data_IF_043220893910
#
_entry.id   IF_043220893910
#
_cell.length_a   1.000
_cell.length_b   1.000
_cell.length_c   1.000
_cell.angle_alpha   90.00
_cell.angle_beta   90.00
_cell.angle_gamma   90.00
#
_symmetry.space_group_name_H-M   'P 1'
#
loop_
_entity.id
_entity.type
_entity.pdbx_description
1 polymer ?
#
# COMPACT_ATOMS: atom_id res chain seq x y z
N UNK A 1 11.75 -20.92 -33.77
CA UNK A 1 13.08 -22.48 -33.67
C UNK A 1 14.22 -22.31 -34.30
N UNK A 2 15.54 -22.29 -33.68
CA UNK A 2 16.81 -22.04 -34.05
C UNK A 2 17.16 -23.35 -35.44
N UNK A 3 17.42 -23.73 -36.74
CA UNK A 3 17.76 -24.74 -37.14
C UNK A 3 19.39 -24.46 -37.87
N UNK A 4 19.56 -25.67 -37.15
CA UNK A 4 21.41 -25.53 -37.19
C UNK A 4 21.69 -26.62 -38.39
N UNK A 5 22.61 -26.22 -39.12
CA UNK A 5 23.32 -26.81 -40.40
C UNK A 5 24.64 -27.64 -39.82
N UNK A 6 25.08 -28.31 -40.47
CA UNK A 6 26.83 -28.73 -40.47
C UNK A 6 26.78 -28.13 -42.45
N UNK A 7 27.79 -27.69 -42.73
CA UNK A 7 28.39 -28.04 -44.28
C UNK A 7 29.59 -28.13 -43.99
N UNK A 8 29.87 -29.38 -45.25
CA UNK A 8 31.14 -30.30 -45.10
C UNK A 8 31.90 -29.47 -46.34
N UNK A 9 32.19 -28.88 -46.96
CA UNK A 9 33.22 -28.23 -48.24
C UNK A 9 34.31 -28.14 -47.94
N UNK A 10 35.23 -28.84 -49.53
CA UNK A 10 36.62 -28.78 -49.23
C UNK A 10 37.36 -27.35 -49.80
N UNK A 11 36.52 -26.33 -49.92
CA UNK A 11 36.76 -24.73 -49.86
C UNK A 11 35.98 -23.96 -48.29
N UNK A 12 37.05 -22.88 -47.90
CA UNK A 12 35.85 -22.43 -47.21
C UNK A 12 34.63 -21.63 -47.73
N UNK A 13 33.60 -21.40 -47.88
CA UNK A 13 32.23 -20.80 -48.40
C UNK A 13 32.03 -20.46 -46.99
N UNK A 14 31.78 -18.62 -47.24
CA UNK A 14 30.98 -17.80 -46.73
C UNK A 14 29.64 -17.70 -46.90
N UNK A 15 29.28 -18.12 -45.77
CA UNK A 15 28.14 -18.09 -45.20
C UNK A 15 27.07 -16.72 -44.54
N UNK A 16 25.97 -16.01 -44.96
CA UNK A 16 25.44 -14.83 -44.48
C UNK A 16 24.62 -15.64 -43.48
N UNK A 17 25.34 -16.13 -42.39
CA UNK A 17 24.68 -16.92 -41.42
C UNK A 17 25.94 -16.86 -40.09
N UNK A 18 25.14 -16.66 -39.06
CA UNK A 18 26.42 -16.47 -37.98
C UNK A 18 27.17 -17.60 -37.13
N UNK A 19 28.50 -18.18 -37.57
CA UNK A 19 28.63 -19.34 -37.38
C UNK A 19 28.92 -19.99 -36.20
N UNK A 20 28.32 -21.10 -35.47
CA UNK A 20 28.29 -21.56 -34.56
C UNK A 20 29.50 -21.54 -33.85
N UNK A 21 30.18 -21.31 -32.95
CA UNK A 21 31.66 -21.97 -32.37
C UNK A 21 31.41 -22.97 -31.54
N UNK A 22 31.99 -24.08 -31.64
CA UNK A 22 31.33 -25.44 -30.91
C UNK A 22 32.38 -25.13 -29.72
N UNK A 23 31.96 -25.63 -28.55
CA UNK A 23 33.08 -25.95 -27.31
C UNK A 23 34.00 -26.89 -27.52
N UNK A 24 35.48 -26.80 -27.33
CA UNK A 24 36.28 -27.39 -27.15
C UNK A 24 36.05 -28.96 -26.77
N UNK A 25 35.47 -28.62 -25.67
CA UNK A 25 35.05 -30.14 -25.24
C UNK A 25 34.37 -30.79 -25.64
N UNK A 26 34.06 -31.95 -25.54
CA UNK A 26 33.03 -33.07 -26.19
C UNK A 26 31.94 -33.10 -25.04
N UNK A 27 31.04 -33.60 -25.28
CA UNK A 27 29.35 -33.52 -25.18
C UNK A 27 29.38 -34.07 -23.82
N UNK A 28 30.16 -35.22 -23.67
CA UNK A 28 30.36 -36.03 -22.18
C UNK A 28 31.40 -35.37 -21.19
N UNK A 29 32.37 -34.58 -21.44
CA UNK A 29 33.28 -34.07 -20.48
C UNK A 29 32.45 -33.04 -20.04
N UNK A 30 31.53 -32.08 -21.18
CA UNK A 30 30.44 -31.35 -20.85
C UNK A 30 29.53 -31.39 -19.41
N UNK A 31 28.80 -32.37 -20.40
CA UNK A 31 28.04 -32.81 -18.88
C UNK A 31 28.21 -33.27 -18.04
N UNK A 32 29.81 -34.14 -17.88
CA UNK A 32 30.37 -34.21 -16.46
C UNK A 32 31.15 -33.28 -15.74
N UNK A 33 31.25 -32.07 -16.44
CA UNK A 33 31.56 -30.62 -15.76
C UNK A 33 30.13 -29.90 -15.40
N UNK A 34 29.37 -30.24 -16.24
CA UNK A 34 27.85 -29.65 -15.28
C UNK A 34 27.60 -30.30 -14.15
N UNK A 35 27.58 -31.51 -14.24
CA UNK A 35 27.84 -32.29 -13.07
C UNK A 35 28.40 -32.39 -11.81
N UNK A 36 29.38 -31.81 -11.97
CA UNK A 36 30.46 -31.59 -10.74
C UNK A 36 30.15 -30.14 -10.26
N UNK A 37 29.58 -29.46 -11.21
CA UNK A 37 29.66 -27.71 -11.00
C UNK A 37 28.34 -27.81 -10.06
N UNK A 38 27.05 -28.44 -10.45
CA UNK A 38 25.84 -28.12 -9.57
C UNK A 38 26.12 -29.49 -8.35
N UNK A 39 27.39 -30.12 -8.40
CA UNK A 39 27.06 -30.88 -6.96
C UNK A 39 28.07 -29.86 -6.09
N UNK A 40 28.98 -29.01 -6.61
CA UNK A 40 30.19 -27.91 -5.97
C UNK A 40 29.05 -26.63 -5.77
N UNK A 41 28.20 -26.45 -6.46
CA UNK A 41 27.18 -25.29 -5.90
C UNK A 41 26.17 -25.79 -4.77
N UNK A 42 25.85 -27.01 -4.98
CA UNK A 42 25.04 -27.56 -4.00
C UNK A 42 25.75 -27.63 -2.30
N UNK A 43 27.07 -28.44 -2.24
CA UNK A 43 27.82 -28.02 -0.98
C UNK A 43 27.99 -26.48 -0.98
N UNK A 44 28.18 -25.60 -1.95
CA UNK A 44 28.87 -24.22 -1.62
C UNK A 44 27.16 -23.83 -0.90
N UNK A 45 25.70 -23.87 -1.39
CA UNK A 45 24.78 -23.66 -0.62
C UNK A 45 24.69 -23.73 0.91
N UNK A 46 24.56 -25.47 0.86
CA UNK A 46 24.76 -25.96 2.24
C UNK A 46 25.48 -25.13 3.20
N UNK A 47 26.90 -24.99 3.15
CA UNK A 47 28.18 -24.48 3.61
C UNK A 47 27.76 -23.49 3.99
N UNK A 48 27.24 -22.08 2.62
CA UNK A 48 26.73 -20.90 3.31
C UNK A 48 25.44 -21.12 4.22
N UNK A 49 24.47 -21.64 4.18
CA UNK A 49 23.99 -21.59 4.70
C UNK A 49 24.04 -21.98 6.57
N UNK A 50 24.74 -23.28 6.92
CA UNK A 50 25.38 -23.70 7.88
C UNK A 50 26.31 -22.58 8.76
N UNK A 51 26.87 -21.47 7.72
CA UNK A 51 27.75 -20.31 8.27
C UNK A 51 26.97 -19.49 8.69
N UNK A 52 26.08 -19.31 7.74
CA UNK A 52 24.91 -17.75 8.05
C UNK A 52 23.61 -18.52 9.67
N UNK A 53 23.44 -19.32 9.74
CA UNK A 53 22.93 -20.39 10.36
C UNK A 53 23.74 -20.26 12.32
N UNK A 54 25.21 -20.26 12.10
CA UNK A 54 26.41 -20.24 13.00
C UNK A 54 26.54 -18.97 13.44
N UNK A 55 26.26 -18.04 12.89
CA UNK A 55 26.92 -16.72 12.91
C UNK A 55 25.41 -15.67 12.69
N UNK A 56 24.55 -15.91 12.49
CA UNK A 56 23.29 -14.91 12.44
C UNK A 56 23.08 -14.12 13.32
N UNK A 57 23.11 -14.60 14.97
CA UNK A 57 23.23 -13.68 16.03
C UNK A 57 24.01 -12.80 16.38
N UNK A 58 25.34 -12.97 15.71
CA UNK A 58 26.88 -12.64 16.05
C UNK A 58 26.19 -11.39 14.79
N UNK A 59 26.08 -11.71 13.40
CA UNK A 59 26.10 -10.65 12.47
C UNK A 59 25.38 -9.90 12.96
N UNK A 60 23.80 -10.07 13.30
CA UNK A 60 22.70 -9.18 13.96
C UNK A 60 22.90 -8.20 14.87
N UNK A 61 23.86 -8.68 16.06
CA UNK A 61 24.64 -8.32 17.31
C UNK A 61 25.63 -6.87 16.71
N UNK A 62 26.54 -7.25 15.67
CA UNK A 62 27.09 -6.35 15.05
C UNK A 62 26.22 -5.10 14.01
N UNK A 63 25.64 -5.84 13.35
CA UNK A 63 24.44 -4.45 12.47
C UNK A 63 23.81 -4.05 13.98
N UNK A 64 23.66 -3.94 14.93
CA UNK A 64 22.86 -3.26 15.60
C UNK A 64 23.97 -2.15 16.39
N UNK A 65 25.30 -2.96 16.65
CA UNK A 65 26.28 -2.01 17.54
C UNK A 65 26.84 -0.97 16.05
N UNK A 66 26.87 -1.40 14.89
CA UNK A 66 26.84 -0.26 13.93
C UNK A 66 25.95 0.82 13.80
N UNK A 67 24.71 0.63 13.78
CA UNK A 67 23.63 1.51 13.90
C UNK A 67 23.76 2.37 14.53
N UNK A 68 24.07 1.70 15.94
CA UNK A 68 23.99 2.78 17.04
C UNK A 68 25.50 3.72 17.00
N UNK A 69 26.52 3.40 16.66
CA UNK A 69 27.73 4.32 16.28
C UNK A 69 27.35 5.43 15.01
N UNK A 70 26.22 4.87 13.78
CA UNK A 70 26.17 5.65 12.92
C UNK A 70 25.02 7.03 13.56
N UNK A 71 24.33 6.48 14.77
CA UNK A 71 23.30 7.32 14.84
C UNK A 71 23.73 8.05 15.95
N UNK A 72 24.88 7.69 16.67
CA UNK A 72 25.76 8.51 17.52
C UNK A 72 26.47 9.94 16.79
N UNK A 73 26.94 8.85 15.64
CA UNK A 73 27.88 10.24 14.18
C UNK A 73 26.87 11.21 14.01
N UNK A 74 25.77 11.03 13.91
CA UNK A 74 24.75 11.55 13.04
C UNK A 74 24.20 12.89 13.93
N UNK A 75 24.02 12.34 15.16
CA UNK A 75 23.75 13.12 16.43
C UNK A 75 24.74 13.99 16.70
N UNK A 76 26.26 13.72 16.61
CA UNK A 76 27.49 14.48 16.97
C UNK A 76 27.29 15.67 16.09
N UNK A 77 27.30 15.19 14.67
CA UNK A 77 27.06 15.86 13.12
C UNK A 77 26.48 17.04 13.24
N UNK A 78 25.04 16.86 13.81
CA UNK A 78 23.80 17.86 13.65
C UNK A 78 23.99 18.61 14.81
N UNK A 79 24.73 18.56 16.25
CA UNK A 79 25.12 19.14 17.47
C UNK A 79 25.72 20.68 16.49
N UNK A 80 25.19 21.70 17.25
CA UNK A 80 26.10 22.96 17.34
C UNK A 80 26.72 23.38 18.01
N UNK A 81 28.15 23.70 18.23
CA UNK A 81 29.06 23.95 19.03
C UNK A 81 28.98 25.24 19.12
N UNK A 82 28.40 25.75 20.56
CA UNK A 82 28.57 27.24 20.85
C UNK A 82 29.32 27.65 21.75
N UNK A 83 29.93 29.00 22.06
CA UNK A 83 30.96 29.53 23.18
C UNK A 83 32.60 28.90 22.97
N UNK A 84 32.74 29.06 21.59
CA UNK A 84 33.83 28.27 21.17
C UNK A 84 34.31 26.86 21.64
N UNK A 85 33.18 25.82 21.32
CA UNK A 85 32.90 24.50 21.76
C UNK A 85 32.68 24.56 23.36
N UNK A 86 32.47 25.32 24.65
CA UNK A 86 32.30 24.96 25.43
C UNK A 86 30.15 24.61 25.49
N UNK A 87 29.42 25.01 24.78
CA UNK A 87 28.65 24.38 25.13
C UNK A 87 28.26 23.45 23.79
N UNK A 88 27.33 22.71 23.66
CA UNK A 88 26.78 21.94 22.27
C UNK A 88 25.24 21.73 22.72
N UNK A 89 24.48 22.41 21.66
CA UNK A 89 23.39 22.49 21.47
C UNK A 89 22.92 21.58 20.74
N UNK A 90 21.97 20.59 21.12
CA UNK A 90 20.84 19.18 20.69
C UNK A 90 19.96 19.72 20.35
N UNK A 91 19.29 19.77 18.98
CA UNK A 91 17.73 19.56 18.82
C UNK A 91 17.34 18.23 18.14
N UNK A 92 16.10 17.69 19.15
CA UNK A 92 15.78 17.17 18.25
C UNK A 92 14.36 16.56 18.70
N UNK A 93 13.53 15.43 18.19
CA UNK A 93 12.07 15.68 18.29
C UNK A 93 11.45 14.33 19.23
N UNK A 94 10.51 14.08 20.12
CA UNK A 94 10.18 13.05 20.60
C UNK A 94 8.52 12.97 20.74
N UNK A 95 7.85 11.77 20.35
CA UNK A 95 6.73 11.47 21.08
C UNK A 95 5.98 12.07 22.02
N UNK A 96 5.21 12.59 21.68
CA UNK A 96 4.37 13.18 23.30
C UNK A 96 4.00 11.89 24.76
N UNK A 97 3.79 11.01 23.69
CA UNK A 97 3.89 9.36 24.72
C UNK A 97 5.09 9.25 25.47
N UNK A 98 6.14 9.83 24.85
CA UNK A 98 7.49 9.59 25.77
C UNK A 98 8.26 10.80 26.44
N UNK A 99 7.26 11.89 26.76
CA UNK A 99 7.78 13.06 27.01
C UNK A 99 8.11 13.00 28.73
N UNK A 100 7.31 11.91 29.31
CA UNK A 100 7.67 11.67 30.89
C UNK A 100 9.00 10.96 30.83
N UNK A 101 9.00 9.91 30.44
CA UNK A 101 10.58 8.95 30.01
C UNK A 101 11.69 10.19 29.55
N UNK A 102 11.73 10.85 28.73
CA UNK A 102 12.52 11.22 28.34
C UNK A 102 12.65 12.21 29.02
N UNK A 103 11.78 13.14 29.88
CA UNK A 103 12.85 14.16 30.68
C UNK A 103 12.91 13.82 32.31
N UNK A 104 12.72 12.46 32.17
CA UNK A 104 13.49 11.43 33.53
C UNK A 104 14.82 11.18 33.38
N UNK A 105 15.02 10.97 31.97
CA UNK A 105 16.52 10.48 31.26
C UNK A 105 17.59 11.95 31.48
N UNK A 106 16.58 12.89 30.78
CA UNK A 106 17.28 14.12 31.25
C UNK A 106 17.89 14.70 32.13
N UNK A 107 16.63 14.55 33.70
CA UNK A 107 16.92 14.75 34.82
C UNK A 107 18.31 14.32 35.30
N UNK A 108 17.85 12.69 35.13
CA UNK A 108 19.05 11.93 35.87
C UNK A 108 20.65 12.28 34.86
N UNK A 109 20.22 12.56 33.69
CA UNK A 109 21.86 12.99 33.09
C UNK A 109 22.35 14.29 33.61
N UNK A 110 21.39 15.34 34.21
CA UNK A 110 22.22 16.34 34.78
C UNK A 110 22.06 17.43 33.46
N UNK A 111 21.40 17.17 32.65
CA UNK A 111 21.80 17.95 31.28
C UNK A 111 20.12 18.91 31.45
N UNK A 112 21.21 20.77 31.13
CA UNK A 112 19.84 21.38 30.98
C UNK A 112 19.01 21.29 29.63
N UNK A 113 17.80 21.05 29.62
CA UNK A 113 16.97 20.92 28.55
C UNK A 113 15.51 21.93 28.66
N UNK A 114 14.94 22.30 27.39
CA UNK A 114 13.50 22.56 27.21
C UNK A 114 12.67 21.92 26.22
N UNK A 115 11.62 21.31 26.78
CA UNK A 115 10.97 20.88 26.09
C UNK A 115 9.39 21.82 25.72
N UNK A 116 9.37 21.99 24.22
CA UNK A 116 7.95 22.69 23.88
C UNK A 116 7.39 21.76 23.07
N UNK A 117 6.12 21.86 22.60
CA UNK A 117 4.91 21.61 21.92
C UNK A 117 5.78 21.98 20.26
N UNK A 118 5.93 21.11 19.72
CA UNK A 118 5.70 21.65 17.97
C UNK A 118 4.98 22.44 17.29
N UNK A 119 5.58 23.87 16.82
CA UNK A 119 4.85 24.46 15.78
C UNK A 119 4.78 23.99 14.47
N UNK A 120 3.93 24.01 13.38
CA UNK A 120 3.39 23.70 11.92
C UNK A 120 4.59 24.69 11.77
N UNK A 121 5.14 25.47 11.94
CA UNK A 121 6.22 26.05 10.93
C UNK A 121 7.42 24.85 11.15
N UNK A 122 7.63 24.58 12.23
CA UNK A 122 9.12 23.68 12.81
C UNK A 122 9.10 22.41 11.83
N UNK A 123 8.22 22.09 11.17
CA UNK A 123 8.31 20.44 10.44
C UNK A 123 8.82 19.25 11.01
N UNK A 124 7.90 19.28 12.25
CA UNK A 124 8.15 18.18 12.98
C UNK A 124 8.12 16.98 12.06
N UNK A 125 8.80 15.67 12.64
CA UNK A 125 8.42 14.32 11.91
C UNK A 125 6.92 13.76 12.77
N UNK A 126 6.62 12.99 12.01
CA UNK A 126 5.37 12.57 12.00
C UNK A 126 5.25 11.25 12.38
N UNK A 127 4.74 10.89 13.43
CA UNK A 127 4.29 9.74 14.09
C UNK A 127 2.76 9.35 13.87
N UNK A 128 2.54 8.41 13.05
CA UNK A 128 0.93 7.94 13.37
C UNK A 128 0.90 7.20 14.31
N UNK A 129 -0.66 7.37 14.84
CA UNK A 129 -1.17 6.75 15.95
C UNK A 129 -2.45 6.41 15.50
N UNK A 130 -2.09 4.67 14.91
CA UNK A 130 -2.71 4.14 13.95
C UNK A 130 -3.33 3.03 15.11
N UNK A 131 -4.25 2.18 14.77
CA UNK A 131 -5.02 0.72 15.56
C UNK A 131 -4.09 -0.67 14.74
N UNK A 132 -4.93 -1.29 15.20
CA UNK A 132 -3.78 -2.40 14.52
C UNK A 132 -4.37 -2.63 13.14
N UNK A 133 -5.78 -2.68 12.85
CA UNK A 133 -5.99 -2.80 11.48
C UNK A 133 -5.12 -1.48 10.57
N UNK A 134 -5.33 -0.19 10.72
CA UNK A 134 -5.17 0.88 10.19
C UNK A 134 -4.00 1.04 9.66
N UNK A 135 -2.93 0.80 11.13
CA UNK A 135 -1.38 0.15 10.88
C UNK A 135 -0.70 -0.61 9.57
N UNK A 136 -1.52 -1.40 9.58
CA UNK A 136 -0.78 -2.43 8.12
C UNK A 136 -1.08 -1.25 7.12
N UNK A 137 -1.99 -0.63 6.63
CA UNK A 137 -1.92 0.67 5.84
C UNK A 137 -1.01 1.48 5.59
N UNK A 138 -0.42 1.83 6.99
CA UNK A 138 0.13 2.71 6.33
C UNK A 138 2.08 2.61 6.03
N UNK A 139 2.12 1.28 4.97
CA UNK A 139 2.82 1.23 4.05
C UNK A 139 2.58 2.09 2.88
N UNK A 140 1.28 1.75 2.85
CA UNK A 140 0.21 2.67 1.75
C UNK A 140 0.62 4.01 1.45
N UNK A 141 0.50 4.62 2.71
CA UNK A 141 0.48 6.35 3.08
C UNK A 141 1.60 6.67 3.48
N UNK A 142 2.71 6.01 3.35
CA UNK A 142 4.29 6.20 3.27
C UNK A 142 4.45 6.44 1.96
N UNK A 143 3.74 5.30 0.94
CA UNK A 143 4.22 5.21 -0.65
C UNK A 143 3.71 6.47 -1.31
N UNK A 144 2.24 7.28 -0.73
CA UNK A 144 1.90 8.15 -1.68
C UNK A 144 2.28 9.61 -0.86
N UNK A 145 2.54 9.30 0.27
CA UNK A 145 3.11 10.17 0.91
C UNK A 145 2.96 10.61 2.37
N UNK A 146 3.76 11.31 3.30
CA UNK A 146 3.54 11.02 4.92
C UNK A 146 2.48 12.31 4.77
N UNK A 147 1.08 12.78 5.54
CA UNK A 147 0.86 13.90 5.72
C UNK A 147 1.66 15.20 6.48
N UNK A 148 1.35 16.44 6.04
CA UNK A 148 2.24 17.20 6.83
C UNK A 148 1.28 17.35 8.47
N UNK A 149 2.61 17.90 9.86
CA UNK A 149 2.15 17.87 11.27
C UNK A 149 0.85 18.04 11.63
N UNK A 150 0.10 19.11 10.53
CA UNK A 150 -1.33 20.07 11.05
C UNK A 150 -2.51 18.87 10.10
N UNK A 151 -1.91 18.23 9.21
CA UNK A 151 -2.85 17.09 8.37
C UNK A 151 -3.64 16.53 8.99
N UNK A 152 -4.50 15.89 8.58
CA UNK A 152 -5.31 14.73 9.03
C UNK A 152 -4.80 13.39 8.33
N UNK A 153 -4.42 12.26 9.04
CA UNK A 153 -3.99 10.91 8.76
C UNK A 153 -5.07 10.65 7.82
N UNK A 154 -4.76 10.47 6.66
CA UNK A 154 -5.85 9.42 5.94
C UNK A 154 -5.63 8.17 5.42
N UNK A 155 -5.13 7.43 6.66
CA UNK A 155 -4.77 6.04 6.75
C UNK A 155 -6.36 5.85 7.62
N UNK A 156 -7.11 5.97 8.22
CA UNK A 156 -8.23 5.22 9.07
C UNK A 156 -9.15 5.18 7.83
N UNK A 157 -9.08 6.23 6.89
CA UNK A 157 -10.10 6.23 5.98
C UNK A 157 -9.87 5.20 4.82
N UNK A 158 -8.66 5.47 4.15
CA UNK A 158 -7.81 4.69 2.84
C UNK A 158 -7.84 3.61 3.63
N UNK A 159 -7.97 2.89 4.72
CA UNK A 159 -7.87 1.45 5.11
C UNK A 159 -9.56 0.64 4.93
N UNK A 160 -10.75 1.14 4.97
CA UNK A 160 -11.90 0.08 4.23
C UNK A 160 -12.09 0.53 3.51
N UNK A 161 -11.86 1.50 2.59
CA UNK A 161 -12.20 1.47 1.28
C UNK A 161 -11.21 1.02 0.70
N UNK A 162 -9.96 0.68 0.99
CA UNK A 162 -8.72 0.73 -0.61
C UNK A 162 -9.12 -1.58 0.03
N UNK A 163 -9.58 -1.51 1.10
CA UNK A 163 -9.56 -3.01 1.16
C UNK A 163 -11.14 -3.58 0.47
N UNK A 164 -11.90 -2.89 0.49
CA UNK A 164 -13.46 -2.73 -0.22
C UNK A 164 -13.13 -2.81 -1.86
N UNK A 165 -12.39 -1.78 -2.58
CA UNK A 165 -11.93 -1.58 -3.51
C UNK A 165 -11.20 -2.78 -3.98
N UNK A 166 -9.60 -3.07 -3.22
CA UNK A 166 -9.04 -4.12 -3.69
C UNK A 166 -10.06 -5.95 -4.04
N UNK A 167 -10.89 -5.73 -2.87
CA UNK A 167 -11.87 -7.04 -2.91
C UNK A 167 -12.84 -7.27 -3.90
N UNK A 168 -13.52 -5.87 -4.47
CA UNK A 168 -14.33 -5.75 -5.75
C UNK A 168 -13.31 -5.42 -7.15
N UNK A 169 -12.29 -5.57 -7.00
CA UNK A 169 -11.18 -5.59 -8.11
C UNK A 169 -10.88 -6.74 -8.66
N UNK A 170 -10.58 -8.03 -7.21
CA UNK A 170 -10.59 -9.34 -7.41
C UNK A 170 -11.54 -9.87 -8.04
N UNK A 171 -12.71 -9.36 -7.19
CA UNK A 171 -14.27 -10.50 -7.11
C UNK A 171 -14.04 -11.40 -7.08
N UNK A 172 -13.33 -12.82 -6.43
CA UNK A 172 -13.37 -13.42 -6.69
C UNK A 172 -12.74 -14.61 -5.08
N UNK A 173 -13.59 -15.25 -4.71
CA UNK A 173 -13.64 -16.19 -3.56
C UNK A 173 -12.12 -16.90 -3.28
N UNK A 174 -11.81 -17.71 -4.22
CA UNK A 174 -10.83 -18.31 -4.57
C UNK A 174 -9.05 -17.89 -4.41
N UNK A 175 -9.48 -17.06 -5.37
CA UNK A 175 -8.45 -16.30 -5.34
C UNK A 175 -7.89 -14.93 -3.89
N UNK A 176 -8.95 -14.82 -3.50
CA UNK A 176 -8.52 -14.39 -1.82
C UNK A 176 -7.96 -15.35 -0.59
N UNK A 177 -8.73 -16.65 -0.99
CA UNK A 177 -8.03 -18.11 0.00
C UNK A 177 -6.40 -18.33 -0.62
N UNK A 178 -6.50 -17.92 -2.36
CA UNK A 178 -4.92 -17.62 -2.73
C UNK A 178 -4.04 -16.72 -1.80
N UNK A 179 -4.39 -15.69 -1.89
CA UNK A 179 -3.94 -14.75 -1.42
C UNK A 179 -3.25 -14.92 0.17
N UNK A 180 -4.50 -15.13 1.06
CA UNK A 180 -4.31 -15.63 2.47
C UNK A 180 -3.61 -16.45 2.45
N UNK A 181 -3.21 -17.75 1.84
CA UNK A 181 -2.33 -18.75 1.88
C UNK A 181 -1.01 -18.20 1.90
N UNK A 182 -0.78 -17.44 0.39
CA UNK A 182 0.72 -16.87 -0.08
C UNK A 182 1.13 -16.00 0.97
N UNK A 183 0.07 -15.28 1.69
CA UNK A 183 0.70 -13.90 3.29
C UNK A 183 1.20 -15.15 4.36
N UNK A 184 0.14 -16.07 4.92
CA UNK A 184 0.59 -16.67 5.81
C UNK A 184 2.28 -17.51 5.14
N UNK A 185 2.00 -18.13 3.75
CA UNK A 185 3.84 -18.63 3.95
C UNK A 185 5.25 -17.74 3.74
N UNK A 186 4.91 -16.39 2.95
CA UNK A 186 5.72 -15.58 3.05
C UNK A 186 6.08 -14.98 4.41
N UNK A 187 4.77 -14.59 5.08
CA UNK A 187 5.16 -14.19 6.52
C UNK A 187 6.25 -14.44 7.86
N UNK A 188 5.95 -16.64 7.28
CA UNK A 188 6.87 -17.42 7.65
C UNK A 188 8.46 -17.04 7.18
N UNK A 189 8.78 -16.78 6.16
CA UNK A 189 10.33 -16.72 5.15
C UNK A 189 10.81 -15.89 5.46
N UNK A 190 9.72 -14.19 5.68
CA UNK A 190 10.53 -12.98 5.59
C UNK A 190 11.05 -12.01 6.72
N UNK A 191 11.49 -11.52 6.67
CA UNK A 191 12.21 -10.39 7.88
C UNK A 191 10.94 -9.72 8.75
N UNK A 192 11.04 -9.31 9.97
CA UNK A 192 10.37 -8.94 10.44
C UNK A 192 10.18 -7.12 10.03
N UNK A 193 10.22 -6.61 9.36
CA UNK A 193 10.52 -5.44 8.45
C UNK A 193 9.31 -5.85 7.97
N UNK A 194 9.52 -6.88 7.15
CA UNK A 194 7.60 -7.25 5.99
C UNK A 194 6.75 -8.03 6.49
N UNK A 195 6.71 -8.32 7.80
CA UNK A 195 5.72 -9.14 8.49
C UNK A 195 4.09 -7.99 8.61
N UNK A 196 4.49 -7.00 8.74
CA UNK A 196 3.64 -5.41 8.52
C UNK A 196 2.47 -5.29 6.84
N UNK A 197 3.28 -5.52 5.94
CA UNK A 197 2.78 -6.01 4.67
C UNK A 197 2.36 -7.01 4.17
N UNK A 198 2.96 -8.27 4.94
CA UNK A 198 2.37 -9.72 4.66
C UNK A 198 0.84 -9.67 5.74
N UNK A 199 0.80 -9.04 6.86
CA UNK A 199 -0.47 -8.97 7.54
C UNK A 199 -1.65 -8.33 6.05
N UNK A 200 -1.07 -6.96 5.43
CA UNK A 200 -1.41 -6.11 4.41
C UNK A 200 -3.00 -7.58 3.76
N UNK A 201 -1.99 -7.97 3.35
CA UNK A 201 -2.17 -9.42 1.83
C UNK A 201 -3.10 -9.98 2.50
N UNK A 202 -2.65 -10.58 4.13
CA UNK A 202 -3.46 -11.79 4.26
C UNK A 202 -5.21 -10.94 4.67
N UNK A 203 -5.08 -9.95 5.46
CA UNK A 203 -6.27 -8.75 5.19
C UNK A 203 -6.81 -8.76 4.06
N UNK A 204 -6.66 -7.75 2.77
CA UNK A 204 -6.92 -7.93 1.68
C UNK A 204 -7.59 -9.21 0.98
N UNK A 205 -7.08 -10.82 1.28
CA UNK A 205 -7.21 -11.86 1.46
C UNK A 205 -8.61 -12.16 1.60
N UNK A 206 -8.79 -11.58 2.81
CA UNK A 206 -9.97 -11.90 3.83
C UNK A 206 -10.99 -10.95 3.17
N UNK A 207 -10.66 -10.10 2.77
CA UNK A 207 -11.62 -9.01 2.45
C UNK A 207 -12.11 -9.79 0.75
N UNK A 208 -11.30 -10.43 0.08
CA UNK A 208 -11.87 -10.68 -1.39
C UNK A 208 -12.17 -11.86 -1.19
N UNK A 209 -12.08 -12.71 -0.33
CA UNK A 209 -12.73 -14.12 -0.39
C UNK A 209 -14.11 -13.68 0.30
N UNK A 210 -14.60 -12.82 0.79
CA UNK A 210 -15.87 -12.20 1.42
C UNK A 210 -16.60 -11.55 0.22
N UNK A 211 -15.73 -11.14 -0.46
CA UNK A 211 -16.80 -9.63 -1.21
C UNK A 211 -16.72 -10.94 -2.26
N UNK A 212 -15.96 -11.87 -2.49
CA UNK A 212 -16.25 -12.73 -3.98
C UNK A 212 -16.98 -13.73 -3.59
N UNK A 213 -17.45 -14.46 -2.36
CA UNK A 213 -18.47 -14.98 -1.64
C UNK A 213 -20.11 -14.15 -2.02
N UNK A 214 -20.01 -12.62 -1.83
CA UNK A 214 -21.41 -11.81 -1.99
C UNK A 214 -21.10 -11.75 -3.66
N UNK A 215 -20.46 -11.59 -4.25
CA UNK A 215 -20.34 -11.49 -5.61
C UNK A 215 -20.86 -12.67 -6.73
N UNK A 216 -20.59 -13.90 -6.09
CA UNK A 216 -21.02 -15.67 -6.14
C UNK A 216 -19.65 -15.74 -7.09
N UNK A 217 -18.45 -15.69 -6.85
CA UNK A 217 -17.24 -16.24 -8.14
C UNK A 217 -16.50 -16.70 -7.16
N UNK A 218 -15.98 -17.66 -7.11
CA UNK A 218 -14.85 -18.65 -6.78
C UNK A 218 -14.57 -19.68 -8.04
N UNK A 219 -12.53 -19.17 -8.28
CA UNK A 219 -11.97 -19.68 -9.16
C UNK A 219 -12.43 -19.26 -10.74
N UNK A 220 -12.85 -18.34 -10.51
CA UNK A 220 -13.41 -17.52 -12.18
C UNK A 220 -14.89 -18.64 -12.42
N UNK A 221 -15.45 -19.54 -11.62
CA UNK A 221 -17.04 -20.50 -12.07
C UNK A 221 -17.93 -19.19 -10.85
N UNK A 222 -19.29 -19.18 -11.37
CA UNK A 222 -20.34 -18.79 -10.76
C UNK A 222 -20.75 -19.64 -9.28
N UNK A 223 -20.89 -19.00 -8.54
CA UNK A 223 -21.25 -20.03 -7.64
C UNK A 223 -22.90 -20.00 -7.70
N UNK A 224 -23.28 -18.96 -8.28
CA UNK A 224 -24.96 -19.14 -8.16
C UNK A 224 -25.46 -19.91 -9.34
N UNK A 225 -25.23 -20.77 -10.36
CA UNK A 225 -25.08 -21.64 -11.39
C UNK A 225 -25.01 -23.25 -10.74
N UNK A 226 -24.42 -23.15 -9.05
CA UNK A 226 -24.02 -24.64 -8.64
C UNK A 226 -25.32 -25.07 -7.69
N UNK A 227 -25.74 -26.04 -7.01
CA UNK A 227 -26.45 -26.59 -6.18
C UNK A 227 -25.97 -26.25 -4.71
N UNK A 228 -25.72 -24.90 -4.52
CA UNK A 228 -25.60 -24.40 -3.15
C UNK A 228 -26.85 -24.18 -1.98
N UNK A 229 -27.10 -24.11 -1.11
CA UNK A 229 -27.98 -23.80 0.03
C UNK A 229 -28.38 -22.47 -0.57
N UNK A 230 -29.70 -22.60 -0.34
CA UNK A 230 -30.88 -21.25 -1.15
C UNK A 230 -30.73 -19.96 -0.52
N UNK A 231 -30.12 -20.25 1.09
CA UNK A 231 -29.89 -18.90 1.62
C UNK A 231 -28.44 -18.42 1.90
N UNK A 232 -27.56 -19.16 1.07
CA UNK A 232 -26.07 -18.57 0.32
C UNK A 232 -26.53 -17.56 -0.48
N UNK A 233 -27.64 -18.19 -1.76
CA UNK A 233 -27.64 -17.69 -2.75
C UNK A 233 -28.76 -16.18 -2.87
N UNK A 234 -29.12 -15.69 -1.60
CA UNK A 234 -30.01 -14.78 -0.95
C UNK A 234 -28.88 -13.70 -0.64
N UNK A 235 -27.90 -14.11 -0.05
CA UNK A 235 -26.80 -13.05 0.30
C UNK A 235 -26.12 -12.70 -1.35
N UNK A 236 -26.28 -13.77 -2.13
CA UNK A 236 -25.62 -13.17 -3.51
C UNK A 236 -26.12 -11.69 -4.07
N UNK A 237 -25.30 -10.89 -4.36
CA UNK A 237 -25.40 -9.96 -5.38
C UNK A 237 -25.25 -10.04 -7.00
N UNK A 238 -26.21 -10.91 -7.57
CA UNK A 238 -26.03 -11.74 -8.90
C UNK A 238 -27.24 -11.10 -9.76
N UNK A 239 -27.16 -10.72 -11.02
CA UNK A 239 -28.25 -10.83 -11.57
C UNK A 239 -28.24 -9.37 -12.20
N UNK A 240 -29.09 -8.49 -13.10
CA UNK A 240 -29.62 -7.53 -13.07
C UNK A 240 -30.62 -6.38 -12.86
N UNK A 241 -30.26 -4.93 -12.44
CA UNK A 241 -31.76 -4.53 -12.00
C UNK A 241 -32.73 -4.78 -12.90
N UNK A 242 -34.30 -4.99 -12.77
CA UNK A 242 -35.03 -4.82 -13.69
C UNK A 242 -35.35 -5.24 -15.07
N UNK A 243 -35.19 -4.74 -15.51
CA UNK A 243 -35.39 -4.90 -16.86
C UNK A 243 -34.00 -4.23 -17.95
N UNK A 244 -33.30 -3.69 -16.87
CA UNK A 244 -32.32 -3.10 -17.12
C UNK A 244 -31.32 -3.47 -17.64
N UNK A 245 -30.29 -3.21 -18.33
CA UNK A 245 -28.65 -3.86 -18.94
C UNK A 245 -27.68 -3.77 -17.77
N UNK A 246 -27.84 -2.59 -16.83
CA UNK A 246 -27.02 -2.81 -15.70
C UNK A 246 -26.74 -3.65 -14.74
N UNK A 247 -25.94 -4.56 -14.78
CA UNK A 247 -25.22 -5.09 -13.87
C UNK A 247 -26.02 -4.82 -12.25
N UNK A 248 -26.21 -5.28 -11.16
CA UNK A 248 -26.22 -5.02 -9.82
C UNK A 248 -24.83 -4.50 -9.07
N UNK A 249 -24.07 -5.53 -9.42
CA UNK A 249 -22.56 -5.31 -9.29
C UNK A 249 -21.79 -4.09 -9.38
N UNK A 250 -21.92 -3.68 -10.53
CA UNK A 250 -21.73 -2.37 -11.55
C UNK A 250 -22.11 -1.34 -10.61
N UNK A 251 -23.26 -1.46 -10.43
CA UNK A 251 -24.15 -0.18 -9.55
C UNK A 251 -23.23 -0.22 -7.76
N UNK A 252 -23.16 -1.24 -7.16
CA UNK A 252 -22.92 -1.08 -5.79
C UNK A 252 -21.42 -0.92 -5.81
N UNK A 253 -20.95 -0.94 -7.24
CA UNK A 253 -19.30 -0.63 -7.02
C UNK A 253 -19.25 1.07 -7.18
N UNK A 254 -20.46 1.75 -8.13
CA UNK A 254 -20.60 3.31 -8.65
C UNK A 254 -21.04 3.77 -7.32
N UNK A 255 -21.69 3.07 -6.40
CA UNK A 255 -22.44 3.91 -5.13
C UNK A 255 -21.23 4.20 -4.09
N UNK A 256 -20.66 2.50 -4.25
CA UNK A 256 -18.81 2.70 -3.18
C UNK A 256 -18.16 4.14 -3.58
N UNK A 257 -18.16 3.91 -4.77
CA UNK A 257 -16.95 5.27 -5.26
C UNK A 257 -17.58 6.20 -4.88
N UNK A 258 -18.47 6.51 -5.31
CA UNK A 258 -19.61 8.07 -5.08
C UNK A 258 -19.33 8.26 -4.06
N UNK A 259 -19.73 7.18 -2.14
CA UNK A 259 -19.76 7.78 -0.86
C UNK A 259 -18.08 7.58 -0.76
N UNK A 260 -17.02 7.06 -1.36
CA UNK A 260 -15.67 7.54 -0.89
C UNK A 260 -15.28 8.68 -1.26
N UNK A 261 -15.74 9.56 -2.92
CA UNK A 261 -15.66 10.40 -3.56
C UNK A 261 -15.71 11.75 -2.26
N UNK A 262 -17.58 11.39 -1.92
CA UNK A 262 -18.09 12.54 -0.99
C UNK A 262 -17.38 12.72 -0.01
N UNK A 263 -17.21 11.30 0.98
CA UNK A 263 -15.69 11.55 2.17
C UNK A 263 -15.05 12.12 2.50
N UNK A 264 -14.08 11.91 0.98
CA UNK A 264 -12.45 12.24 1.11
C UNK A 264 -12.91 13.35 0.86
N UNK A 265 -13.84 14.33 -0.03
CA UNK A 265 -14.20 15.67 -0.59
C UNK A 265 -14.22 16.36 1.27
N UNK A 266 -15.36 15.52 1.85
CA UNK A 266 -15.71 16.50 3.26
C UNK A 266 -14.45 16.40 4.15
N UNK A 267 -13.84 15.41 4.48
CA UNK A 267 -12.30 15.50 5.06
C UNK A 267 -11.17 16.60 4.70
N UNK A 268 -11.50 16.86 3.18
CA UNK A 268 -10.42 18.13 2.79
C UNK A 268 -10.92 19.34 2.61
N UNK A 269 -12.53 19.33 2.68
CA UNK A 269 -13.14 20.54 3.22
C UNK A 269 -13.17 21.19 4.60
N UNK A 270 -13.41 20.05 5.14
CA UNK A 270 -13.38 20.42 6.88
C UNK A 270 -11.85 20.58 7.37
N UNK A 271 -11.14 19.64 6.96
CA UNK A 271 -9.25 19.99 7.29
C UNK A 271 -9.05 21.75 6.83
N UNK A 272 -9.60 22.02 5.71
CA UNK A 272 -8.78 23.11 4.99
C UNK A 272 -9.60 24.33 6.61
N UNK A 273 -10.52 24.08 6.39
CA UNK A 273 -11.35 24.88 7.28
C UNK A 273 -10.85 25.04 8.73
N UNK A 274 -10.13 23.56 9.25
CA UNK A 274 -9.46 23.71 10.37
C UNK A 274 -8.26 24.28 10.18
N UNK A 275 -7.75 24.42 9.17
CA UNK A 275 -6.22 25.15 8.66
C UNK A 275 -5.98 25.97 8.52
N UNK A 276 -6.90 26.35 7.56
CA UNK A 276 -7.06 28.07 7.30
C UNK A 276 -8.22 29.42 8.03
N UNK A 277 -9.16 28.51 8.15
CA UNK A 277 -10.45 29.20 8.35
C UNK A 277 -11.19 28.83 7.25
N UNK A 278 -12.74 29.45 7.41
CA UNK A 278 -14.21 28.68 6.85
C UNK A 278 -14.06 29.71 5.01
N UNK A 279 -13.42 31.23 5.36
CA UNK A 279 -13.22 31.86 4.25
C UNK A 279 -12.41 31.23 3.09
N UNK A 280 -11.14 31.23 3.76
CA UNK A 280 -10.14 30.58 2.78
C UNK A 280 -10.46 29.26 2.06
N UNK A 281 -11.24 28.77 2.63
CA UNK A 281 -11.87 27.31 2.79
C UNK A 281 -13.24 27.11 1.76
N UNK A 282 -13.80 28.04 1.45
CA UNK A 282 -14.77 28.57 0.65
C UNK A 282 -14.75 27.77 -0.90
N UNK A 283 -13.60 27.42 -1.36
CA UNK A 283 -13.58 26.81 -2.60
C UNK A 283 -13.49 24.93 -2.53
N UNK A 284 -13.16 24.77 -1.35
CA UNK A 284 -13.39 23.47 -1.02
C UNK A 284 -14.47 22.93 -0.55
N UNK A 285 -15.76 23.60 -0.18
CA UNK A 285 -16.92 23.45 -0.12
C UNK A 285 -17.70 23.51 -0.78
N UNK A 286 -17.43 24.95 -2.00
CA UNK A 286 -18.19 24.96 -3.44
C UNK A 286 -17.85 23.44 -4.08
N UNK A 287 -16.45 23.03 -4.16
CA UNK A 287 -16.53 21.61 -4.94
C UNK A 287 -17.16 20.79 -4.32
N UNK A 288 -17.11 20.52 -2.79
CA UNK A 288 -17.52 19.78 -2.48
C UNK A 288 -19.41 19.23 -1.96
N UNK A 289 -19.72 20.56 -2.54
CA UNK A 289 -21.93 20.77 -2.46
C UNK A 289 -21.64 20.99 -4.26
N UNK A 290 -20.87 21.10 -4.82
CA UNK A 290 -20.91 20.78 -6.52
C UNK A 290 -20.87 19.12 -7.03
N UNK A 291 -19.91 18.16 -6.36
CA UNK A 291 -20.10 17.25 -6.31
C UNK A 291 -21.22 16.00 -5.67
N UNK A 292 -21.27 16.48 -4.58
CA UNK A 292 -22.44 15.49 -4.19
C UNK A 292 -23.51 15.73 -4.06
N UNK A 293 -24.05 16.87 -4.62
CA UNK A 293 -24.97 17.56 -5.60
C UNK A 293 -25.41 16.72 -6.70
N UNK A 294 -24.43 17.00 -7.16
CA UNK A 294 -24.76 16.29 -8.70
C UNK A 294 -25.00 14.29 -8.43
N UNK A 295 -24.34 14.40 -7.73
CA UNK A 295 -24.09 12.44 -7.47
C UNK A 295 -25.31 12.37 -6.85
N UNK A 296 -26.17 13.13 -5.78
CA UNK A 296 -27.40 12.60 -5.35
C UNK A 296 -28.65 12.96 -6.33
N UNK A 297 -28.66 14.54 -7.02
CA UNK A 297 -29.27 14.47 -8.04
C UNK A 297 -29.52 13.87 -9.47
N UNK A 298 -28.14 13.15 -9.72
CA UNK A 298 -28.23 12.36 -10.79
C UNK A 298 -28.64 10.98 -9.87
N UNK A 299 -28.20 10.27 -8.95
CA UNK A 299 -28.98 9.46 -8.53
C UNK A 299 -30.31 9.96 -8.44
N UNK A 300 -30.96 10.37 -7.46
CA UNK A 300 -32.36 10.19 -7.69
C UNK A 300 -33.01 10.56 -8.77
N UNK A 301 -32.85 10.87 -9.93
CA UNK A 301 -33.22 11.07 -11.43
C UNK A 301 -33.38 9.73 -12.02
N UNK A 302 -31.79 8.96 -11.88
CA UNK A 302 -31.81 7.77 -12.17
C UNK A 302 -33.17 6.35 -11.44
N UNK A 303 -33.11 6.92 -9.98
CA UNK A 303 -33.90 6.38 -9.87
C UNK A 303 -36.02 6.41 -10.23
N UNK A 304 -35.71 7.23 -10.87
CA UNK A 304 -37.18 8.65 -11.20
C UNK A 304 -37.67 8.90 -9.91
N UNK A 305 -37.20 9.00 -9.30
CA UNK A 305 -38.00 9.76 -7.74
C UNK A 305 -38.04 10.82 -8.33
N UNK A 306 -36.78 11.64 -8.83
CA UNK A 306 -37.52 13.07 -8.99
C UNK A 306 -37.68 13.31 -10.77
N UNK A 307 -38.65 14.10 -11.25
CA UNK A 307 -38.95 14.32 -12.61
C UNK A 307 -37.52 15.09 -13.46
N UNK A 308 -37.54 15.31 -14.71
CA UNK A 308 -36.47 15.68 -15.31
C UNK A 308 -36.24 17.23 -15.49
N UNK A 309 -37.45 17.69 -14.89
CA UNK A 309 -37.69 18.91 -15.19
C UNK A 309 -36.71 19.73 -14.03
N UNK A 310 -37.14 19.03 -12.84
CA UNK A 310 -36.88 19.10 -11.54
C UNK A 310 -35.22 18.28 -11.12
N UNK A 311 -34.82 17.63 -11.66
CA UNK A 311 -33.30 17.28 -12.09
C UNK A 311 -32.16 18.74 -12.59
N UNK A 312 -33.12 18.77 -13.82
CA UNK A 312 -32.41 20.01 -14.40
C UNK A 312 -32.24 21.41 -13.34
N UNK A 313 -33.38 21.74 -12.93
CA UNK A 313 -33.24 23.08 -12.16
C UNK A 313 -32.06 22.77 -10.71
N UNK A 314 -31.82 21.69 -10.56
CA UNK A 314 -31.23 21.06 -9.38
C UNK A 314 -29.99 21.47 -10.03
N UNK A 315 -29.65 20.95 -11.26
CA UNK A 315 -28.22 21.03 -11.57
C UNK A 315 -27.73 22.46 -11.90
N UNK A 316 -28.76 23.15 -12.17
CA UNK A 316 -28.38 24.60 -12.40
C UNK A 316 -28.37 25.40 -11.35
N UNK A 317 -29.45 24.59 -10.04
CA UNK A 317 -29.21 26.02 -9.17
C UNK A 317 -27.26 25.43 -8.42
N UNK A 318 -27.41 23.61 -8.06
CA UNK A 318 -26.26 23.47 -7.65
C UNK A 318 -24.69 23.79 -8.55
N UNK A 319 -24.87 24.05 -9.84
CA UNK A 319 -23.79 24.66 -10.39
C UNK A 319 -23.64 25.85 -10.23
N UNK A 320 -24.77 27.04 -10.09
CA UNK A 320 -24.47 28.23 -9.92
C UNK A 320 -23.89 28.76 -8.38
N UNK A 321 -24.87 27.95 -7.35
CA UNK A 321 -24.14 28.22 -6.21
C UNK A 321 -23.02 27.91 -5.70
N UNK A 322 -22.35 26.62 -6.60
CA UNK A 322 -21.16 26.22 -6.67
C UNK A 322 -19.96 26.58 -7.14
N UNK A 323 -20.28 27.28 -8.20
CA UNK A 323 -19.76 28.40 -8.74
C UNK A 323 -19.17 30.00 -7.53
N UNK A 324 -19.91 30.31 -6.85
CA UNK A 324 -19.58 31.37 -6.20
C UNK A 324 -18.88 31.01 -4.93
N UNK A 325 -18.67 29.28 -4.80
CA UNK A 325 -18.25 29.26 -3.50
C UNK A 325 -16.47 28.66 -4.36
N UNK A 326 -16.55 28.37 -5.55
CA UNK A 326 -15.00 27.82 -6.07
C UNK A 326 -14.42 29.24 -6.36
#
# INVERSE_FOLDING_TARGET
GHLYFVTVTPQPVELDVEPLRLPSLSLSELSRKKADTEEALVQAHAGLKEFCKANYCTLEKYNLQLQEEIDLLKVKLNSEHMAEGAVVLMEGWIPEDCEADVRKLLDESGTYYEIRAAKREDNAPIKLKNNAYTRMYEVLTKMYGMPEYAEFDPTPILAPFFSLFFAFCMGDAGYGLVLIALGFILKRKMSKSMKGMMNLVITLGIFTSVIGVILGTFFGVSLFDLEIPAKLKEFMIVGKIGETTYDKQMLLALIIGAVHICIAMTVKAVGQTVRFGFKESLSAWGWLLLVVGFICTGGLSFFKIISEDVSTWAFIVIGGVSAIGI
#
